data_IF_860006826080
#
_entry.id   IF_860006826080
#
_cell.length_a   1.000
_cell.length_b   1.000
_cell.length_c   1.000
_cell.angle_alpha   90.00
_cell.angle_beta   90.00
_cell.angle_gamma   90.00
#
_symmetry.space_group_name_H-M   'P 1'
#
loop_
_entity.id
_entity.type
_entity.pdbx_description
1 polymer ?
#
# COMPACT_ATOMS: atom_id res chain seq x y z
N UNK A 1 -7.27 20.31 -39.74
CA UNK A 1 -6.91 20.69 -38.68
C UNK A 1 -7.13 20.99 -37.21
N UNK A 2 -8.34 21.10 -36.33
CA UNK A 2 -8.76 20.97 -35.38
C UNK A 2 -8.98 19.94 -34.60
N UNK A 3 -8.84 18.95 -34.77
CA UNK A 3 -9.21 17.30 -34.15
C UNK A 3 -7.91 17.42 -33.49
N UNK A 4 -6.76 17.51 -33.69
CA UNK A 4 -5.19 17.17 -33.51
C UNK A 4 -5.00 18.23 -31.93
N UNK A 5 -5.33 19.13 -31.31
CA UNK A 5 -4.36 20.05 -30.48
C UNK A 5 -5.60 19.69 -28.99
N UNK A 6 -6.85 19.03 -29.04
CA UNK A 6 -7.52 18.41 -28.05
C UNK A 6 -6.86 17.02 -27.38
N UNK A 7 -6.10 16.31 -28.23
CA UNK A 7 -5.49 15.04 -27.40
C UNK A 7 -3.81 15.42 -27.07
N UNK A 8 -3.44 16.65 -26.98
CA UNK A 8 -2.07 16.91 -26.29
C UNK A 8 -2.19 17.73 -25.25
N UNK A 9 -3.85 17.94 -24.71
CA UNK A 9 -3.96 18.80 -23.35
C UNK A 9 -4.24 17.06 -22.25
N UNK A 10 -4.85 15.99 -22.83
CA UNK A 10 -4.41 15.17 -21.93
C UNK A 10 -3.19 13.61 -21.27
N UNK A 11 -1.81 14.32 -21.83
CA UNK A 11 -0.78 13.30 -21.57
C UNK A 11 -0.35 14.36 -20.93
N UNK A 12 -0.72 15.94 -20.19
CA UNK A 12 0.28 16.89 -19.05
C UNK A 12 -0.52 16.42 -17.81
N UNK A 13 -1.81 15.95 -17.49
CA UNK A 13 -2.30 16.39 -16.47
C UNK A 13 -1.91 14.55 -15.60
N UNK A 14 -2.34 14.19 -16.02
CA UNK A 14 -1.17 12.58 -15.21
C UNK A 14 0.54 13.00 -14.67
N UNK A 15 1.09 13.65 -15.73
CA UNK A 15 2.37 13.79 -15.09
C UNK A 15 2.47 15.34 -14.36
N UNK A 16 1.97 16.23 -14.47
CA UNK A 16 1.37 17.33 -13.82
C UNK A 16 1.36 16.68 -12.12
N UNK A 17 0.06 15.80 -12.07
CA UNK A 17 -0.42 15.36 -10.81
C UNK A 17 0.39 14.12 -10.11
N UNK A 18 1.29 13.94 -10.92
CA UNK A 18 2.80 12.96 -10.11
C UNK A 18 3.54 14.01 -10.17
N UNK A 19 4.01 15.49 -10.86
CA UNK A 19 5.15 16.07 -10.14
C UNK A 19 4.83 17.61 -9.48
N UNK A 20 3.84 17.86 -9.82
CA UNK A 20 2.92 18.83 -8.76
C UNK A 20 2.86 18.81 -7.36
N UNK A 21 3.47 19.27 -6.20
CA UNK A 21 4.28 18.72 -4.73
C UNK A 21 2.66 19.39 -3.92
N UNK A 22 1.35 18.73 -4.59
CA UNK A 22 0.57 18.51 -3.95
C UNK A 22 0.60 17.34 -3.15
N UNK A 23 0.86 16.05 -3.52
CA UNK A 23 1.08 15.30 -2.34
C UNK A 23 2.41 15.26 -1.85
N UNK A 24 2.88 14.55 -0.90
CA UNK A 24 3.99 14.95 -0.27
C UNK A 24 4.88 13.56 -0.54
N UNK A 25 6.05 13.95 -0.26
CA UNK A 25 7.08 11.93 -0.48
C UNK A 25 6.96 11.13 -0.05
N UNK A 26 6.92 11.70 1.46
CA UNK A 26 5.53 10.49 2.25
C UNK A 26 4.74 10.02 1.96
N UNK A 27 3.69 10.52 1.75
CA UNK A 27 2.48 10.05 1.05
C UNK A 27 3.12 9.20 0.16
N UNK A 28 3.04 9.62 -1.00
CA UNK A 28 3.59 8.67 -1.92
C UNK A 28 4.49 7.78 -1.78
N UNK A 29 5.25 7.68 -0.71
CA UNK A 29 6.12 6.27 -0.41
C UNK A 29 5.04 5.68 0.41
N UNK A 30 4.38 6.33 1.35
CA UNK A 30 3.00 5.34 1.91
C UNK A 30 2.33 4.09 0.89
N UNK A 31 1.79 4.84 0.36
CA UNK A 31 1.02 4.05 -0.86
C UNK A 31 2.17 2.89 -1.57
N UNK A 32 3.12 3.22 -1.74
CA UNK A 32 4.20 2.06 -2.86
C UNK A 32 4.25 1.45 -1.54
N UNK A 33 4.58 1.72 -0.72
CA UNK A 33 5.32 0.76 0.88
C UNK A 33 4.22 -0.19 1.34
N UNK A 34 2.99 0.38 1.65
CA UNK A 34 2.08 0.07 1.91
C UNK A 34 1.58 -1.09 0.75
N UNK A 35 1.29 -0.85 -0.01
CA UNK A 35 0.67 -1.64 -1.10
C UNK A 35 2.07 -2.73 -1.20
N UNK A 36 2.94 -2.80 -1.09
CA UNK A 36 4.34 -3.69 -1.30
C UNK A 36 4.14 -4.84 -0.18
N UNK A 37 3.96 -3.91 1.27
CA UNK A 37 3.98 -5.02 2.13
C UNK A 37 2.60 -5.27 2.27
N UNK A 38 1.24 -5.49 2.15
CA UNK A 38 0.52 -6.14 1.75
C UNK A 38 0.26 -7.29 1.26
N UNK A 39 0.87 -7.12 0.07
CA UNK A 39 1.53 -7.84 -1.09
C UNK A 39 1.97 -9.10 -0.59
N UNK A 40 3.22 -8.78 0.05
CA UNK A 40 3.61 -10.19 0.83
C UNK A 40 3.02 -11.00 1.87
N UNK A 41 1.03 -10.40 1.85
CA UNK A 41 0.45 -11.83 2.70
C UNK A 41 -0.58 -11.98 1.61
N UNK A 42 -0.44 -11.53 0.63
CA UNK A 42 -1.62 -11.80 -0.44
C UNK A 42 -2.00 -13.39 -0.58
N UNK A 43 -2.80 -13.77 -0.30
CA UNK A 43 -2.49 -15.45 -0.54
C UNK A 43 -4.10 -15.41 -1.86
N UNK A 44 -3.13 -16.33 -3.24
CA UNK A 44 -4.28 -16.48 -4.00
C UNK A 44 -4.95 -17.86 -4.13
N UNK A 45 -6.48 -17.96 -4.71
CA UNK A 45 -7.06 -19.15 -5.03
C UNK A 45 -7.89 -18.39 -3.93
N UNK A 46 -9.03 -19.49 -3.29
CA UNK A 46 -9.97 -19.49 -2.13
C UNK A 46 -9.93 -18.74 -0.76
N UNK A 47 -8.71 -18.55 -0.67
CA UNK A 47 -8.04 -17.86 0.59
C UNK A 47 -8.12 -16.40 0.48
N UNK A 48 -8.29 -15.87 -1.22
CA UNK A 48 -8.57 -14.56 -1.13
C UNK A 48 -9.69 -13.72 -0.83
N UNK A 49 -10.73 -14.21 -0.69
CA UNK A 49 -11.80 -13.10 0.01
C UNK A 49 -11.58 -13.34 1.47
N UNK A 50 -11.11 -14.67 2.09
CA UNK A 50 -10.73 -14.30 3.67
C UNK A 50 -9.75 -13.51 3.88
N UNK A 51 -8.71 -13.12 3.08
CA UNK A 51 -7.73 -12.47 3.11
C UNK A 51 -8.63 -10.90 3.41
N UNK A 52 -8.95 -10.59 2.33
CA UNK A 52 -9.77 -8.94 1.74
C UNK A 52 -10.76 -9.03 3.45
N UNK A 53 -11.74 -10.14 3.42
CA UNK A 53 -12.36 -9.95 4.45
C UNK A 53 -12.04 -9.36 6.15
N UNK A 54 -11.06 -9.87 6.65
CA UNK A 54 -9.70 -9.70 7.47
C UNK A 54 -9.33 -8.41 7.57
N UNK A 55 -8.54 -7.67 6.36
CA UNK A 55 -8.48 -6.78 6.11
C UNK A 55 -9.39 -5.46 6.56
N UNK A 56 -10.45 -5.73 5.75
CA UNK A 56 -11.68 -4.68 5.84
C UNK A 56 -12.17 -4.44 7.26
N UNK A 57 -12.25 -6.18 8.23
CA UNK A 57 -12.65 -6.16 9.53
C UNK A 57 -11.67 -4.89 10.47
N UNK A 58 -10.66 -5.11 9.83
CA UNK A 58 -9.62 -4.48 11.05
C UNK A 58 -9.94 -2.74 10.77
N UNK A 59 -10.08 -2.47 9.74
CA UNK A 59 -10.12 -1.19 9.31
C UNK A 59 -8.65 -0.70 9.66
N UNK A 60 -8.25 0.87 9.33
CA UNK A 60 -7.24 1.64 9.38
C UNK A 60 -6.36 1.22 11.08
N UNK A 61 -5.28 0.08 10.73
CA UNK A 61 -4.39 -0.36 11.28
C UNK A 61 -3.21 -0.04 11.36
N UNK A 62 -2.01 -0.17 11.75
CA UNK A 62 -0.64 -0.22 11.34
C UNK A 62 -0.93 -1.60 10.80
N UNK A 63 0.42 -1.53 9.65
CA UNK A 63 0.89 -2.57 9.10
C UNK A 63 1.12 -3.88 10.19
N UNK A 64 1.82 -3.55 11.21
CA UNK A 64 2.33 -4.42 11.60
C UNK A 64 1.24 -5.69 12.35
N UNK A 65 -0.02 -4.83 13.10
CA UNK A 65 -1.38 -5.51 13.68
C UNK A 65 -1.86 -6.23 12.50
N UNK A 66 -1.73 -6.09 11.08
CA UNK A 66 -2.88 -6.53 10.56
C UNK A 66 -1.92 -7.67 10.02
N UNK A 67 -0.24 -7.73 10.18
CA UNK A 67 0.27 -8.65 9.78
C UNK A 67 0.06 -10.12 10.81
N UNK A 68 0.03 -9.55 12.23
CA UNK A 68 -0.11 -10.64 13.41
C UNK A 68 -1.23 -10.90 13.27
N UNK A 69 -2.24 -10.31 12.64
CA UNK A 69 -3.59 -11.13 12.68
C UNK A 69 -3.66 -12.05 11.47
N UNK A 70 -3.21 -11.75 10.32
CA UNK A 70 -3.32 -12.62 9.31
C UNK A 70 -2.32 -13.87 9.40
N UNK A 71 -1.01 -13.85 10.28
CA UNK A 71 -0.70 -15.11 10.33
C UNK A 71 -0.40 -15.40 12.13
N UNK A 72 -1.72 -15.09 12.45
CA UNK A 72 -2.06 -15.23 14.06
C UNK A 72 -1.14 -15.65 15.33
N UNK A 73 -0.26 -14.75 15.14
CA UNK A 73 0.84 -14.06 16.28
C UNK A 73 0.33 -14.00 17.43
N UNK A 74 0.53 -14.51 18.53
CA UNK A 74 0.00 -13.84 19.23
C UNK A 74 0.67 -12.87 20.21
N UNK A 75 -0.41 -11.84 20.59
CA UNK A 75 0.19 -10.35 20.99
C UNK A 75 -0.40 -10.22 22.37
N UNK A 76 0.23 -9.73 23.01
CA UNK A 76 -0.14 -9.55 24.76
C UNK A 76 0.12 -7.80 24.42
N UNK A 77 -0.41 -7.36 26.04
CA UNK A 77 -0.51 -5.96 26.28
C UNK A 77 0.74 -4.91 26.15
N UNK A 78 1.59 -5.47 26.05
CA UNK A 78 2.90 -5.28 26.15
C UNK A 78 3.85 -5.17 24.62
N UNK A 79 3.06 -5.81 23.90
CA UNK A 79 3.88 -5.95 22.57
C UNK A 79 4.08 -4.95 21.95
N UNK A 80 5.46 -4.95 21.95
CA UNK A 80 6.48 -3.98 20.96
C UNK A 80 6.46 -4.34 19.03
N UNK A 81 5.91 -3.69 18.43
CA UNK A 81 6.63 -3.70 16.95
C UNK A 81 7.77 -4.03 17.08
N UNK A 82 7.90 -4.82 16.20
CA UNK A 82 9.39 -5.91 15.74
C UNK A 82 9.64 -5.83 14.28
N UNK A 83 8.57 -4.92 13.49
CA UNK A 83 8.90 -4.80 12.13
C UNK A 83 10.25 -4.62 11.71
N UNK A 84 10.52 -5.38 10.69
CA UNK A 84 11.97 -5.15 9.60
C UNK A 84 11.71 -5.08 8.29
N UNK A 85 12.60 -3.75 7.91
CA UNK A 85 12.21 -3.53 6.37
C UNK A 85 13.55 -4.66 6.03
N UNK A 86 13.19 -4.66 4.82
CA UNK A 86 14.47 -6.10 3.81
C UNK A 86 15.95 -5.26 4.14
N UNK A 87 16.59 -6.35 4.17
CA UNK A 87 18.35 -5.83 4.91
C UNK A 87 18.66 -5.36 3.77
N UNK A 88 19.43 -4.42 3.88
CA UNK A 88 19.98 -3.22 3.18
C UNK A 88 21.42 -4.36 2.17
N UNK A 89 21.06 -4.98 1.11
CA UNK A 89 21.93 -5.96 0.35
C UNK A 89 23.22 -4.80 0.34
N UNK A 90 24.54 -4.83 0.40
CA UNK A 90 26.01 -4.26 0.38
C UNK A 90 25.84 -4.77 -0.99
#
# INVERSE_FOLDING_TARGET
>A
MLARLTTLKQTQDPLRRSLAGGYTPLYQAAYLLGGLQRGNFLRSGDEEKAFHDAVLLINAVPIELLRARLLGIPMGRDYRANWRFYDKKA
#
